data_IF_929556398526
#
_entry.id   IF_929556398526
#
_cell.length_a   1.000
_cell.length_b   1.000
_cell.length_c   1.000
_cell.angle_alpha   90.00
_cell.angle_beta   90.00
_cell.angle_gamma   90.00
#
_symmetry.space_group_name_H-M   'P 1'
#
loop_
_entity.id
_entity.type
_entity.pdbx_description
1 polymer ?
#
# COMPACT_ATOMS: atom_id res chain seq x y z
N UNK A 1 -19.52 -41.76 -10.44
CA UNK A 1 -18.57 -40.61 -11.01
C UNK A 1 -19.57 -38.99 -10.76
N UNK A 2 -18.97 -38.75 -9.64
CA UNK A 2 -19.53 -37.37 -9.83
C UNK A 2 -19.28 -36.14 -10.89
N UNK A 3 -20.63 -35.80 -11.34
CA UNK A 3 -20.29 -34.66 -12.12
C UNK A 3 -20.31 -33.14 -11.41
N UNK A 4 -19.42 -32.54 -11.43
CA UNK A 4 -19.41 -31.29 -10.34
C UNK A 4 -19.68 -30.08 -12.21
N UNK A 5 -20.60 -30.15 -11.86
CA UNK A 5 -21.28 -28.99 -13.10
C UNK A 5 -21.09 -27.57 -11.92
N UNK A 6 -19.99 -26.69 -12.83
CA UNK A 6 -19.35 -25.61 -12.24
C UNK A 6 -20.14 -24.27 -13.14
N UNK A 7 -21.57 -23.65 -12.80
CA UNK A 7 -21.90 -22.88 -13.56
C UNK A 7 -21.61 -21.78 -12.56
N UNK A 8 -21.01 -19.74 -13.50
CA UNK A 8 -21.16 -19.18 -12.59
C UNK A 8 -21.72 -17.89 -13.57
N UNK A 9 -22.50 -16.82 -12.96
CA UNK A 9 -22.70 -15.94 -13.53
C UNK A 9 -22.16 -14.76 -14.19
N UNK A 10 -20.62 -14.92 -13.45
CA UNK A 10 -19.91 -14.13 -14.01
C UNK A 10 -18.64 -14.83 -15.03
N UNK A 11 -18.21 -13.65 -16.17
CA UNK A 11 -17.47 -14.22 -16.98
C UNK A 11 -16.32 -14.61 -16.48
N UNK A 12 -14.97 -15.15 -17.02
CA UNK A 12 -13.75 -15.02 -17.03
C UNK A 12 -13.34 -13.66 -17.88
N UNK A 13 -12.22 -13.09 -17.43
CA UNK A 13 -11.49 -12.27 -17.96
C UNK A 13 -10.06 -12.73 -17.59
N UNK A 14 -9.42 -12.78 -19.23
CA UNK A 14 -8.12 -13.83 -19.15
C UNK A 14 -7.17 -12.18 -19.50
N UNK A 15 -5.98 -12.30 -18.69
CA UNK A 15 -5.22 -11.36 -19.29
C UNK A 15 -3.59 -12.31 -18.73
N UNK A 16 -2.50 -11.65 -20.07
CA UNK A 16 -1.40 -12.41 -20.06
C UNK A 16 -0.99 -12.92 -21.82
N UNK A 17 -0.11 -13.39 -21.67
CA UNK A 17 0.21 -13.79 -23.14
C UNK A 17 -0.42 -15.33 -23.72
N UNK A 18 -0.96 -16.10 -22.99
CA UNK A 18 -1.05 -16.86 -22.81
C UNK A 18 -2.67 -17.21 -23.50
N UNK A 19 -3.45 -15.77 -22.73
CA UNK A 19 -4.52 -16.04 -22.43
C UNK A 19 -6.01 -16.45 -23.57
N UNK A 20 -5.38 -15.79 -24.92
CA UNK A 20 -6.48 -16.02 -26.45
C UNK A 20 -6.01 -17.65 -26.45
N UNK A 21 -5.20 -18.51 -25.96
CA UNK A 21 -4.31 -19.86 -26.46
C UNK A 21 -4.65 -20.61 -25.26
N UNK A 22 -4.93 -20.44 -24.20
CA UNK A 22 -5.65 -21.34 -22.87
C UNK A 22 -7.12 -21.12 -22.29
N UNK A 23 -7.41 -20.31 -22.45
CA UNK A 23 -8.83 -20.01 -21.55
C UNK A 23 -9.64 -19.71 -22.09
N UNK A 24 -10.14 -19.93 -23.50
CA UNK A 24 -11.04 -20.53 -24.30
C UNK A 24 -11.71 -21.83 -24.17
N UNK A 25 -10.73 -22.75 -24.60
CA UNK A 25 -11.49 -24.47 -24.06
C UNK A 25 -11.60 -24.21 -22.52
N UNK A 26 -10.69 -23.64 -21.81
CA UNK A 26 -11.33 -23.76 -20.33
C UNK A 26 -12.47 -22.82 -20.04
N UNK A 27 -13.22 -22.02 -20.31
CA UNK A 27 -14.64 -21.14 -20.59
C UNK A 27 -15.70 -22.26 -21.36
N UNK A 28 -15.07 -22.72 -22.63
CA UNK A 28 -15.80 -23.70 -23.28
C UNK A 28 -16.21 -25.20 -22.29
N UNK A 29 -15.35 -25.60 -21.80
CA UNK A 29 -15.32 -26.54 -20.63
C UNK A 29 -16.04 -26.34 -19.85
N UNK A 30 -15.90 -25.21 -19.23
CA UNK A 30 -17.29 -24.42 -17.81
C UNK A 30 -18.55 -23.87 -17.93
N UNK A 31 -18.39 -23.87 -19.60
CA UNK A 31 -20.04 -23.06 -19.88
C UNK A 31 -19.53 -21.48 -19.33
N UNK A 32 -18.38 -20.95 -19.11
CA UNK A 32 -18.99 -19.82 -18.79
C UNK A 32 -18.28 -18.93 -20.14
N UNK A 33 -18.74 -17.80 -19.76
CA UNK A 33 -18.41 -16.59 -20.48
C UNK A 33 -17.20 -15.74 -20.29
N UNK A 34 -16.17 -15.76 -21.81
CA UNK A 34 -14.60 -15.25 -21.72
C UNK A 34 -15.02 -13.71 -22.24
N UNK A 35 -14.17 -12.96 -21.62
CA UNK A 35 -13.30 -12.05 -21.81
C UNK A 35 -11.95 -11.25 -21.94
N UNK A 36 -11.45 -11.25 -23.76
CA UNK A 36 -10.06 -10.94 -23.44
C UNK A 36 -10.38 -9.37 -23.49
N UNK A 37 -9.60 -8.34 -23.06
CA UNK A 37 -9.63 -7.58 -23.22
C UNK A 37 -8.48 -7.04 -23.98
N UNK A 38 -8.84 -5.57 -24.81
CA UNK A 38 -7.82 -5.47 -26.03
C UNK A 38 -6.14 -5.02 -25.24
N UNK A 39 -5.47 -5.73 -25.70
CA UNK A 39 -4.34 -5.93 -25.06
C UNK A 39 -3.66 -6.91 -23.87
N UNK A 40 -4.99 -7.52 -23.85
CA UNK A 40 -4.77 -8.67 -22.97
C UNK A 40 -3.11 -9.79 -22.89
N UNK A 41 -3.07 -9.66 -23.92
CA UNK A 41 -1.56 -10.36 -24.05
C UNK A 41 -0.27 -9.57 -24.04
N UNK A 42 -0.40 -8.42 -23.44
CA UNK A 42 1.13 -7.57 -23.40
C UNK A 42 0.71 -7.04 -22.02
N UNK A 43 -0.92 -7.47 -20.74
CA UNK A 43 -1.10 -6.72 -19.73
C UNK A 43 -0.26 -6.68 -18.68
N UNK A 44 0.94 -7.37 -18.50
CA UNK A 44 1.75 -7.00 -17.48
C UNK A 44 2.96 -6.22 -18.07
N UNK A 45 3.41 -6.37 -19.37
CA UNK A 45 3.86 -5.12 -19.70
C UNK A 45 3.66 -3.68 -19.42
N UNK A 46 2.17 -3.35 -20.06
CA UNK A 46 1.88 -2.48 -19.99
C UNK A 46 1.16 -1.93 -18.19
N UNK A 47 1.08 -3.25 -17.76
CA UNK A 47 0.83 -3.29 -16.30
C UNK A 47 2.43 -2.11 -15.42
N UNK A 48 3.21 -2.99 -16.08
CA UNK A 48 4.57 -2.35 -15.04
C UNK A 48 5.13 -1.00 -15.81
N UNK A 49 4.93 -0.48 -17.26
CA UNK A 49 5.18 1.02 -17.56
C UNK A 49 4.53 1.12 -16.75
N UNK A 50 2.60 1.28 -16.80
CA UNK A 50 1.92 1.99 -15.96
C UNK A 50 1.73 2.32 -14.82
N UNK A 51 2.99 1.21 -13.78
CA UNK A 51 2.39 0.99 -12.36
C UNK A 51 3.08 2.13 -11.78
N UNK A 52 2.27 2.23 -10.32
CA UNK A 52 2.93 3.48 -9.53
C UNK A 52 4.04 2.74 -8.47
N UNK A 53 5.10 3.37 -8.48
CA UNK A 53 5.65 3.64 -7.16
C UNK A 53 5.17 3.86 -5.81
N UNK A 54 5.20 2.75 -5.09
CA UNK A 54 4.65 2.58 -3.65
C UNK A 54 5.23 2.46 -2.41
N UNK A 55 5.44 3.28 -1.46
CA UNK A 55 6.72 2.94 -0.56
C UNK A 55 5.55 3.37 0.73
N UNK A 56 6.11 2.84 1.37
CA UNK A 56 5.42 2.95 2.69
C UNK A 56 6.23 3.17 3.89
N UNK A 57 6.15 4.12 4.98
CA UNK A 57 7.16 4.42 6.37
C UNK A 57 6.14 4.29 7.34
N UNK A 58 6.71 4.07 8.38
CA UNK A 58 5.67 4.21 9.79
C UNK A 58 6.57 4.60 10.74
N UNK A 59 6.02 4.97 12.16
CA UNK A 59 6.57 5.28 13.48
C UNK A 59 5.37 4.99 14.02
N UNK A 60 5.69 4.62 15.47
CA UNK A 60 5.09 4.53 16.49
C UNK A 60 5.22 5.62 18.02
N UNK A 61 4.29 6.04 18.08
CA UNK A 61 4.26 7.34 19.46
C UNK A 61 3.36 6.29 20.47
N UNK A 62 4.09 6.16 21.63
CA UNK A 62 3.69 5.16 22.99
C UNK A 62 3.40 6.41 24.16
N UNK A 63 2.63 5.76 25.14
CA UNK A 63 2.46 6.22 26.68
C UNK A 63 2.77 5.45 27.31
N UNK A 64 4.32 5.98 27.66
CA UNK A 64 4.99 4.69 28.42
C UNK A 64 4.12 5.00 29.92
N UNK A 65 4.15 6.68 30.41
CA UNK A 65 3.66 7.39 31.49
C UNK A 65 2.18 8.56 31.46
N UNK A 66 1.91 8.67 31.79
CA UNK A 66 0.86 9.50 31.91
C UNK A 66 1.26 11.08 31.49
N UNK A 67 0.74 11.49 30.63
CA UNK A 67 1.33 12.96 30.20
C UNK A 67 2.58 13.17 29.33
N UNK A 68 3.43 11.63 28.95
CA UNK A 68 4.57 11.52 28.86
C UNK A 68 4.23 10.34 27.17
N UNK A 69 4.89 11.35 26.10
CA UNK A 69 4.56 10.69 24.89
C UNK A 69 5.82 10.41 23.78
N UNK A 70 6.03 8.98 23.72
CA UNK A 70 7.42 8.60 23.31
C UNK A 70 7.48 8.15 21.93
N UNK A 71 7.87 9.20 20.98
CA UNK A 71 8.21 8.76 19.58
C UNK A 71 9.47 7.54 19.41
N UNK A 72 9.40 6.66 18.63
CA UNK A 72 10.11 6.05 18.88
C UNK A 72 10.55 5.97 17.20
N UNK A 73 11.92 6.59 16.56
CA UNK A 73 12.70 6.59 15.31
C UNK A 73 14.00 6.54 15.68
N UNK A 74 14.32 5.75 14.83
CA UNK A 74 15.80 5.37 14.51
C UNK A 74 16.30 4.88 16.19
N UNK A 75 17.80 4.90 16.42
CA UNK A 75 17.96 4.26 17.95
C UNK A 75 17.82 5.31 19.16
N UNK A 76 17.12 6.40 18.76
CA UNK A 76 16.89 7.70 20.09
C UNK A 76 15.49 7.75 19.67
N UNK A 77 14.87 7.12 20.82
CA UNK A 77 13.47 7.63 21.66
C UNK A 77 12.95 9.43 21.90
N UNK A 78 12.14 9.96 21.24
CA UNK A 78 12.22 11.05 21.74
C UNK A 78 10.86 11.46 22.53
N UNK A 79 10.83 12.06 23.77
CA UNK A 79 10.08 12.45 24.70
C UNK A 79 9.04 13.66 24.63
N UNK A 80 7.55 13.82 24.33
CA UNK A 80 7.15 14.55 24.66
C UNK A 80 6.18 14.95 25.86
N UNK A 81 5.72 15.93 25.99
CA UNK A 81 4.88 16.46 27.16
C UNK A 81 3.31 16.27 26.41
N UNK A 82 2.94 16.32 25.35
CA UNK A 82 1.95 16.92 24.41
C UNK A 82 1.79 15.93 23.50
N UNK A 83 0.36 14.80 23.10
CA UNK A 83 0.52 13.77 22.43
C UNK A 83 0.23 14.33 20.70
N UNK A 84 -0.18 15.62 20.49
CA UNK A 84 -0.36 16.43 19.28
C UNK A 84 1.16 17.02 18.73
N UNK A 85 1.75 17.51 19.41
CA UNK A 85 3.26 17.60 19.50
C UNK A 85 4.05 16.31 18.73
N UNK A 86 3.79 15.28 19.28
CA UNK A 86 4.85 13.77 19.12
C UNK A 86 3.85 13.07 17.78
N UNK A 87 2.57 13.53 17.66
CA UNK A 87 1.83 13.14 16.22
C UNK A 87 2.35 13.98 15.30
N UNK A 88 2.65 15.14 15.43
CA UNK A 88 3.53 16.20 14.23
C UNK A 88 4.77 15.91 14.23
N UNK A 89 5.52 15.73 15.06
CA UNK A 89 6.85 15.62 15.05
C UNK A 89 6.42 13.60 13.82
N UNK A 90 5.83 12.98 14.40
CA UNK A 90 5.60 11.55 13.77
C UNK A 90 5.58 11.71 12.42
N UNK A 91 4.47 12.48 12.01
CA UNK A 91 3.98 13.10 10.79
C UNK A 91 5.03 13.31 9.67
N UNK A 92 5.78 14.61 10.53
CA UNK A 92 7.14 15.27 9.77
C UNK A 92 8.21 13.78 9.07
N UNK A 93 8.47 13.15 9.75
CA UNK A 93 9.55 11.64 9.87
C UNK A 93 8.85 11.25 8.98
N UNK A 94 7.54 10.38 9.14
CA UNK A 94 7.14 9.58 8.41
C UNK A 94 6.78 9.89 6.93
N UNK A 95 6.75 11.28 6.83
CA UNK A 95 6.67 11.90 5.41
C UNK A 95 7.41 12.24 4.60
N UNK A 96 8.96 12.38 5.37
CA UNK A 96 10.34 12.19 4.67
C UNK A 96 10.63 10.81 4.18
N UNK A 97 10.57 10.33 5.03
CA UNK A 97 11.46 8.71 4.56
C UNK A 97 10.45 7.81 3.84
N UNK A 98 9.02 7.89 3.61
CA UNK A 98 8.04 7.25 2.45
C UNK A 98 8.58 8.24 1.31
N UNK A 99 9.28 9.69 1.49
CA UNK A 99 9.08 10.48 0.66
C UNK A 99 10.41 9.91 -0.38
N UNK A 100 11.17 9.36 0.42
CA UNK A 100 12.93 9.27 0.50
C UNK A 100 12.48 7.84 -0.48
N UNK A 101 12.16 7.03 0.24
CA UNK A 101 12.39 5.77 -0.52
C UNK A 101 11.47 5.29 -1.52
N UNK A 102 10.06 6.29 -1.97
CA UNK A 102 9.68 6.00 -3.10
C UNK A 102 10.51 6.65 -4.13
N UNK A 103 11.27 8.14 -4.49
CA UNK A 103 12.67 8.72 -4.81
C UNK A 103 13.55 7.44 -5.29
N UNK A 104 13.82 6.96 -3.81
CA UNK A 104 14.93 5.64 -3.90
C UNK A 104 14.72 4.64 -5.14
N UNK A 105 13.38 4.13 -5.36
CA UNK A 105 12.68 3.00 -5.76
C UNK A 105 12.21 4.06 -7.32
N UNK A 106 12.50 5.01 -7.66
CA UNK A 106 12.40 5.41 -8.94
C UNK A 106 11.18 6.34 -9.18
N UNK A 107 10.63 6.55 -8.06
CA UNK A 107 9.45 7.46 -8.55
C UNK A 107 9.47 8.75 -8.61
N UNK A 108 8.88 9.48 -9.50
CA UNK A 108 8.59 10.83 -9.87
C UNK A 108 8.20 11.09 -9.26
N UNK A 109 7.93 12.69 -8.62
CA UNK A 109 7.14 13.19 -7.39
C UNK A 109 6.24 12.98 -6.90
N UNK A 110 6.35 11.90 -6.08
CA UNK A 110 6.05 11.06 -5.10
C UNK A 110 4.86 11.81 -4.03
N UNK A 111 3.86 11.78 -4.28
CA UNK A 111 2.17 12.68 -3.66
C UNK A 111 2.66 11.37 -2.12
N UNK A 112 2.49 11.87 -0.75
CA UNK A 112 2.66 11.56 0.26
C UNK A 112 1.05 11.83 1.12
N UNK A 113 0.45 10.58 1.55
CA UNK A 113 -0.86 10.47 2.57
C UNK A 113 -0.33 10.06 3.93
N UNK A 114 -1.29 10.19 4.98
CA UNK A 114 -0.85 9.89 6.00
C UNK A 114 -2.02 9.24 6.86
N UNK A 115 -1.60 8.49 7.50
CA UNK A 115 -3.11 7.36 8.66
C UNK A 115 -2.67 7.43 9.63
N UNK A 116 -3.71 7.83 10.21
CA UNK A 116 -2.98 7.59 12.36
C UNK A 116 -3.78 6.36 12.40
N UNK A 117 -3.28 5.20 13.15
CA UNK A 117 -4.07 3.84 14.09
C UNK A 117 -3.52 4.28 15.38
N UNK A 118 -4.91 4.72 16.32
CA UNK A 118 -4.71 4.86 17.83
C UNK A 118 -5.54 3.98 18.08
N UNK A 119 -4.43 3.17 19.46
CA UNK A 119 -5.05 2.33 20.19
C UNK A 119 -5.69 3.03 21.27
N UNK A 120 -6.42 2.79 21.73
CA UNK A 120 -7.32 3.15 23.36
C UNK A 120 -7.65 2.24 23.66
N UNK A 121 -7.26 2.23 25.41
CA UNK A 121 -7.98 1.04 26.33
C UNK A 121 -9.17 1.93 26.98
N UNK A 122 -10.65 1.06 27.06
CA UNK A 122 -10.84 1.51 28.11
C UNK A 122 -10.89 1.02 29.74
N UNK A 123 -10.16 2.10 30.60
CA UNK A 123 -10.04 1.93 31.68
C UNK A 123 -11.36 2.52 32.60
N UNK A 124 -11.32 1.45 34.01
CA UNK A 124 -13.03 1.35 34.67
C UNK A 124 -12.87 2.82 35.70
N UNK A 125 -11.24 3.24 35.87
CA UNK A 125 -11.36 4.60 36.59
C UNK A 125 -10.67 5.97 35.90
N UNK A 126 -10.41 5.92 34.54
CA UNK A 126 -9.84 6.85 33.89
C UNK A 126 -10.74 7.23 32.78
N UNK A 127 -11.71 6.51 32.43
CA UNK A 127 -12.49 5.89 31.16
C UNK A 127 -11.49 5.49 30.01
N UNK A 128 -11.27 6.53 29.14
CA UNK A 128 -10.84 6.00 27.84
C UNK A 128 -8.66 5.97 28.04
N UNK A 129 -8.33 5.37 27.95
CA UNK A 129 -6.49 5.70 28.14
C UNK A 129 -6.24 5.46 26.97
N UNK A 130 -5.13 6.41 26.42
CA UNK A 130 -4.45 6.01 25.11
C UNK A 130 -2.72 5.49 25.07
N UNK A 131 -2.93 4.43 24.09
CA UNK A 131 -1.63 3.59 24.70
C UNK A 131 -0.38 3.72 23.82
N UNK A 132 -0.57 3.69 22.33
CA UNK A 132 -0.46 4.01 21.15
C UNK A 132 -0.92 4.56 19.80
N UNK A 133 -0.17 4.98 19.08
CA UNK A 133 -0.43 5.87 17.90
C UNK A 133 0.38 5.34 16.31
N UNK A 134 0.28 4.42 15.45
CA UNK A 134 0.85 4.59 14.59
C UNK A 134 0.48 5.40 13.99
N UNK A 135 1.86 6.12 13.20
CA UNK A 135 1.29 7.05 11.77
C UNK A 135 2.06 6.71 10.86
N UNK A 136 1.16 6.25 9.74
CA UNK A 136 1.64 5.32 8.76
C UNK A 136 1.75 6.14 7.52
N UNK A 137 2.85 6.82 6.71
CA UNK A 137 2.79 7.62 5.90
C UNK A 137 2.99 6.71 4.37
N UNK A 138 2.17 6.85 3.04
CA UNK A 138 1.87 5.92 1.92
C UNK A 138 2.60 7.28 1.16
N UNK A 139 3.79 7.23 0.47
CA UNK A 139 4.21 7.99 -0.95
C UNK A 139 4.19 6.66 -2.31
N UNK A 140 2.96 7.57 -2.99
CA UNK A 140 2.80 6.98 -4.68
C UNK A 140 3.26 8.18 -5.60
N UNK A 141 3.97 7.65 -6.69
CA UNK A 141 4.27 8.39 -7.73
C UNK A 141 4.59 7.54 -8.73
N UNK A 142 4.78 8.58 -10.08
CA UNK A 142 4.60 7.57 -11.21
C UNK A 142 6.28 6.98 -10.93
N UNK A 143 6.10 5.51 -11.72
CA UNK A 143 7.59 5.66 -12.25
C UNK A 143 8.43 6.08 -13.36
N UNK A 144 9.78 6.19 -12.54
CA UNK A 144 11.01 6.54 -14.18
C UNK A 144 11.22 6.00 -15.31
N UNK A 145 10.52 6.08 -16.30
CA UNK A 145 11.07 5.82 -17.59
C UNK A 145 12.25 5.90 -17.69
N UNK A 146 13.28 4.74 -17.56
CA UNK A 146 14.27 4.50 -17.64
C UNK A 146 14.92 4.73 -18.80
N UNK A 147 14.27 4.97 -19.94
CA UNK A 147 14.35 4.81 -21.52
C UNK A 147 14.41 6.71 -21.69
N UNK A 148 14.25 7.51 -20.85
CA UNK A 148 14.50 8.71 -20.98
C UNK A 148 16.17 9.37 -20.61
N UNK A 149 16.87 8.34 -19.97
CA UNK A 149 17.93 8.63 -19.77
C UNK A 149 19.48 8.11 -20.76
N UNK A 150 18.61 7.52 -21.33
CA UNK A 150 19.83 6.99 -22.71
C UNK A 150 20.02 7.72 -23.51
N UNK A 151 19.54 9.25 -23.63
CA UNK A 151 20.16 10.06 -24.75
C UNK A 151 21.26 11.12 -24.33
N UNK A 152 21.69 10.47 -23.74
CA UNK A 152 22.69 11.73 -23.52
C UNK A 152 24.07 11.49 -24.17
#
# INVERSE_FOLDING_TARGET
LFNLDFASDYPIVAVGAPAASYYQDVADSMKIGLYLPEHAGVANAFGAVMGSVIQRAQVTVTQPQHGIFCLFHEDQPKNFDNLDAAKQAAREIVSRLAQQKALEAGAIEPTVTIDYEDLHVKDKIDGELFLESTVIATAIGRACDWRADTRA
#
